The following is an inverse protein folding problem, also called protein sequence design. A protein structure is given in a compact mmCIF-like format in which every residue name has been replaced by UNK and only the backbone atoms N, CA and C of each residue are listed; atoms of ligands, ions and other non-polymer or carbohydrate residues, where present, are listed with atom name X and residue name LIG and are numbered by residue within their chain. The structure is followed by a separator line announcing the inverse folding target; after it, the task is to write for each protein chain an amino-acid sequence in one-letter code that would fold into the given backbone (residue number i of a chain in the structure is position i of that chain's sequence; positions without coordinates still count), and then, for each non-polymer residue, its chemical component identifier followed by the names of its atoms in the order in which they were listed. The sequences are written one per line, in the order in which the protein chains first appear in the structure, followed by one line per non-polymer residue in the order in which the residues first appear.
data_IF_436324587217
#
_entry.id   IF_436324587217
#
_cell.length_a   1.000
_cell.length_b   1.000
_cell.length_c   1.000
_cell.angle_alpha   90.00
_cell.angle_beta   90.00
_cell.angle_gamma   90.00
#
_symmetry.space_group_name_H-M   'P 1'
#
loop_
_entity.id
_entity.type
_entity.pdbx_description
1 polymer ?
#
# COMPACT_ATOMS: atom_id res chain seq x y z
N UNK A 1 47.20 -28.10 -24.32
CA UNK A 1 46.67 -27.18 -23.84
C UNK A 1 45.32 -26.46 -24.78
N UNK A 2 44.55 -27.08 -25.27
CA UNK A 2 43.43 -26.54 -25.76
C UNK A 2 42.70 -27.17 -24.75
N UNK A 3 42.81 -28.09 -23.97
CA UNK A 3 41.86 -28.52 -22.53
C UNK A 3 41.73 -27.43 -21.92
N UNK A 4 42.74 -26.51 -21.36
CA UNK A 4 42.32 -25.42 -20.63
C UNK A 4 41.68 -24.46 -20.85
N UNK A 5 42.06 -24.11 -21.99
CA UNK A 5 41.04 -22.86 -23.17
C UNK A 5 39.52 -23.53 -22.82
N UNK A 6 39.46 -24.37 -22.99
CA UNK A 6 37.72 -25.01 -23.08
C UNK A 6 37.10 -24.95 -21.46
N UNK A 7 38.14 -25.39 -20.80
CA UNK A 7 37.62 -25.13 -19.41
C UNK A 7 37.56 -24.18 -19.28
N UNK A 8 38.30 -23.27 -19.15
CA UNK A 8 38.12 -21.58 -18.60
C UNK A 8 36.45 -20.93 -19.41
N UNK A 9 36.52 -21.45 -20.48
CA UNK A 9 35.52 -21.03 -21.28
C UNK A 9 34.57 -21.48 -21.12
N UNK A 10 33.94 -22.60 -20.64
CA UNK A 10 32.75 -23.27 -19.83
C UNK A 10 32.97 -22.16 -18.26
N UNK A 11 33.79 -22.44 -17.62
CA UNK A 11 33.41 -21.59 -16.34
C UNK A 11 32.94 -20.09 -16.86
N UNK A 12 33.22 -19.31 -17.32
CA UNK A 12 32.74 -18.60 -18.22
C UNK A 12 31.60 -18.20 -18.05
N UNK A 13 31.17 -18.39 -19.39
CA UNK A 13 29.48 -18.81 -19.44
C UNK A 13 28.58 -19.52 -18.20
N UNK A 14 29.35 -20.13 -17.25
CA UNK A 14 28.41 -20.79 -16.31
C UNK A 14 28.22 -19.76 -15.36
N UNK A 15 29.51 -18.69 -15.18
CA UNK A 15 29.67 -17.62 -14.38
C UNK A 15 28.25 -16.72 -15.03
N UNK A 16 28.42 -16.09 -16.31
CA UNK A 16 27.37 -15.35 -16.64
C UNK A 16 25.91 -15.43 -16.29
N UNK A 17 25.75 -17.14 -16.61
CA UNK A 17 24.24 -17.64 -16.24
C UNK A 17 23.71 -17.36 -15.16
N UNK A 18 24.40 -17.69 -13.67
CA UNK A 18 24.26 -17.24 -12.61
C UNK A 18 23.64 -15.87 -12.05
N UNK A 19 24.25 -15.07 -13.24
CA UNK A 19 24.22 -13.68 -12.31
C UNK A 19 23.09 -12.54 -13.26
N UNK A 20 21.96 -14.22 -13.72
CA UNK A 20 20.84 -13.26 -14.54
C UNK A 20 19.26 -13.69 -13.57
N UNK A 21 19.67 -14.57 -12.63
CA UNK A 21 18.07 -14.46 -11.80
C UNK A 21 18.36 -13.38 -10.62
N UNK A 22 17.67 -12.22 -11.07
CA UNK A 22 17.42 -11.13 -9.99
C UNK A 22 15.77 -10.92 -9.43
N UNK A 23 15.91 -10.69 -8.44
CA UNK A 23 14.05 -11.07 -8.09
C UNK A 23 13.78 -9.42 -8.19
N UNK A 24 12.65 -9.39 -8.29
CA UNK A 24 12.27 -8.20 -8.02
C UNK A 24 12.09 -7.57 -6.40
N UNK A 25 12.90 -6.35 -6.30
CA UNK A 25 12.56 -5.88 -5.39
C UNK A 25 10.86 -5.44 -4.60
N UNK A 26 10.53 -5.56 -3.22
CA UNK A 26 9.09 -5.40 -2.93
C UNK A 26 9.27 -4.48 -1.98
N UNK A 27 8.05 -3.74 -1.98
CA UNK A 27 8.16 -2.56 -0.91
C UNK A 27 7.08 -3.02 0.62
N UNK A 28 7.34 -2.92 1.10
CA UNK A 28 6.43 -3.67 2.52
C UNK A 28 6.09 -1.86 3.20
N UNK A 29 4.94 -2.10 2.98
CA UNK A 29 4.01 -0.62 4.11
C UNK A 29 3.68 -1.53 5.29
N UNK A 30 3.89 -1.12 6.40
CA UNK A 30 3.56 -1.48 7.38
C UNK A 30 3.19 -0.64 8.46
N UNK A 31 2.10 -0.40 9.39
CA UNK A 31 1.62 0.49 10.32
C UNK A 31 0.13 0.77 10.71
N UNK A 32 -0.17 1.48 11.45
CA UNK A 32 -1.38 1.33 11.94
C UNK A 32 -2.25 3.05 11.37
N UNK A 33 -3.45 2.24 11.74
CA UNK A 33 -4.22 3.52 11.13
C UNK A 33 -5.26 3.93 12.29
N UNK A 34 -5.03 4.90 12.59
CA UNK A 34 -5.97 5.79 13.53
C UNK A 34 -6.80 7.01 13.03
N UNK A 35 -7.88 7.45 14.09
CA UNK A 35 -8.59 8.36 14.02
C UNK A 35 -8.04 9.49 14.06
N UNK A 36 -7.70 11.01 13.67
CA UNK A 36 -7.11 11.91 13.61
C UNK A 36 -7.12 12.36 14.50
N UNK A 37 -8.35 12.59 15.22
CA UNK A 37 -8.75 13.29 16.96
C UNK A 37 -9.06 12.81 17.72
N UNK A 38 -9.28 11.23 17.85
CA UNK A 38 -8.96 10.70 19.11
C UNK A 38 -7.15 9.90 19.18
N UNK A 39 -6.68 9.76 18.12
CA UNK A 39 -5.43 8.59 18.15
C UNK A 39 -6.11 7.01 18.29
N UNK A 40 -7.18 6.97 18.19
CA UNK A 40 -7.48 5.82 18.75
C UNK A 40 -7.55 4.68 17.19
N UNK A 41 -7.38 3.37 17.09
CA UNK A 41 -6.63 2.88 16.27
C UNK A 41 -8.24 2.67 15.42
N UNK A 42 -8.24 2.28 14.48
CA UNK A 42 -9.56 2.38 13.40
C UNK A 42 -8.94 0.39 12.60
N UNK A 43 -10.04 -0.29 13.33
CA UNK A 43 -10.44 -1.64 12.45
C UNK A 43 -11.07 -1.62 11.49
N UNK A 44 -10.53 -2.48 10.48
CA UNK A 44 -10.57 -2.81 9.65
C UNK A 44 -10.96 -1.76 7.80
N UNK A 45 -10.17 -1.32 8.25
CA UNK A 45 -9.31 -0.10 6.92
C UNK A 45 -9.24 -0.82 5.95
N UNK A 46 -10.02 -0.23 4.80
CA UNK A 46 -9.34 -0.74 3.51
C UNK A 46 -8.74 -0.15 2.85
N UNK A 47 -7.50 -1.07 2.60
CA UNK A 47 -5.75 -0.37 2.18
C UNK A 47 -5.82 -0.70 0.88
N UNK A 48 -6.38 -0.14 -0.36
CA UNK A 48 -5.80 -0.60 -1.56
C UNK A 48 -4.96 -0.10 -2.61
N UNK A 49 -3.98 -0.77 -3.44
CA UNK A 49 -3.40 0.14 -3.90
C UNK A 49 -4.21 0.48 -5.45
N UNK A 50 -4.24 1.57 -5.79
CA UNK A 50 -4.92 1.83 -7.37
C UNK A 50 -4.23 1.52 -8.12
N UNK A 51 -5.26 1.25 -9.36
CA UNK A 51 -5.02 0.80 -10.47
C UNK A 51 -4.57 -1.25 -10.06
N UNK A 52 -4.43 -1.60 -9.46
CA UNK A 52 -4.50 -3.01 -9.29
C UNK A 52 -5.64 -3.85 -8.49
N UNK A 53 -5.13 -4.98 -8.22
CA UNK A 53 -6.24 -6.04 -6.61
C UNK A 53 -5.17 -5.86 -6.20
N UNK A 54 -4.04 -5.18 -5.36
CA UNK A 54 -3.39 -5.34 -4.34
C UNK A 54 -4.52 -4.51 -3.30
N UNK A 55 -4.58 -5.51 -2.15
CA UNK A 55 -5.19 -4.20 -0.77
C UNK A 55 -4.96 -5.57 0.44
N UNK A 56 -5.30 -4.74 1.29
CA UNK A 56 -5.24 -5.18 3.11
C UNK A 56 -6.17 -4.40 3.61
N UNK A 57 -7.24 -5.07 5.03
CA UNK A 57 -7.81 -4.67 5.26
C UNK A 57 -7.16 -4.21 6.87
N UNK A 58 -7.16 -3.48 7.79
CA UNK A 58 -6.80 -3.28 8.71
C UNK A 58 -7.36 -4.05 9.69
N UNK A 59 -6.46 -4.89 11.05
CA UNK A 59 -6.97 -5.50 11.92
C UNK A 59 -7.39 -5.16 12.99
N UNK A 60 -8.29 -5.57 14.16
CA UNK A 60 -8.76 -5.18 15.16
C UNK A 60 -8.06 -3.49 15.63
N UNK A 61 -6.73 -4.05 15.72
CA UNK A 61 -5.65 -3.08 16.57
C UNK A 61 -5.41 -1.76 15.38
N UNK A 62 -6.02 -1.97 14.09
CA UNK A 62 -5.73 -0.84 13.73
C UNK A 62 -4.39 -1.03 12.66
N UNK A 63 -3.52 -2.10 12.93
CA UNK A 63 -2.73 -2.76 12.11
C UNK A 63 -2.87 -2.88 10.69
N UNK A 64 -1.59 -2.79 10.11
CA UNK A 64 -1.72 -3.64 8.97
C UNK A 64 -0.34 -4.01 7.93
N UNK A 65 -0.31 -4.63 7.05
CA UNK A 65 0.84 -4.79 6.32
C UNK A 65 0.36 -5.49 4.81
N UNK A 66 1.32 -4.61 3.76
CA UNK A 66 0.98 -4.67 2.85
C UNK A 66 2.34 -4.65 2.04
N UNK A 67 2.54 -5.63 1.08
CA UNK A 67 3.79 -5.96 0.67
C UNK A 67 3.05 -5.76 -1.21
N UNK A 68 3.71 -5.20 -1.81
CA UNK A 68 3.80 -4.90 -3.23
C UNK A 68 4.81 -4.89 -4.13
N UNK A 69 4.82 -4.63 -5.30
CA UNK A 69 6.42 -5.07 -6.31
C UNK A 69 7.07 -3.49 -6.37
N UNK A 70 8.22 -3.25 -6.17
CA UNK A 70 8.79 -2.43 -6.41
C UNK A 70 8.34 -1.22 -7.48
N UNK A 71 7.45 -1.54 -8.67
CA UNK A 71 7.48 -1.48 -9.33
C UNK A 71 6.29 -0.49 -9.20
N UNK A 72 5.38 -0.52 -8.32
CA UNK A 72 4.48 0.26 -8.08
C UNK A 72 4.73 1.27 -7.26
N UNK A 73 5.77 1.88 -6.97
CA UNK A 73 6.37 2.70 -6.34
C UNK A 73 5.63 4.18 -6.71
N UNK A 74 5.36 4.51 -7.73
CA UNK A 74 3.98 5.77 -7.66
C UNK A 74 3.05 5.33 -7.89
N UNK A 75 2.52 4.57 -7.81
CA UNK A 75 0.66 4.17 -7.22
C UNK A 75 0.22 4.82 -6.30
N UNK A 76 -1.11 5.08 -6.45
CA UNK A 76 -1.51 5.81 -5.11
C UNK A 76 -2.08 4.92 -4.25
N UNK A 77 -1.78 4.96 -3.19
CA UNK A 77 -2.56 3.63 -1.76
C UNK A 77 -3.57 4.68 -1.08
N UNK A 78 -4.61 4.43 -1.65
CA UNK A 78 -6.16 4.82 -0.89
C UNK A 78 -6.72 4.32 0.40
N UNK A 79 -6.93 4.78 1.21
CA UNK A 79 -7.16 4.09 2.77
C UNK A 79 -8.79 4.82 2.73
N UNK A 80 -9.82 3.76 3.00
CA UNK A 80 -11.03 4.02 3.59
C UNK A 80 -11.74 3.61 4.09
N UNK A 81 -12.47 4.25 5.12
CA UNK A 81 -13.49 3.22 6.17
C UNK A 81 -14.64 4.04 6.48
N UNK A 82 -15.66 3.31 6.83
CA UNK A 82 -16.68 3.64 7.11
C UNK A 82 -16.88 4.82 8.55
N UNK A 83 -17.09 5.87 7.87
CA UNK A 83 -17.28 7.02 8.86
C UNK A 83 -15.92 7.99 8.70
N UNK A 84 -15.39 7.90 7.64
CA UNK A 84 -14.14 8.71 7.74
C UNK A 84 -13.82 8.97 6.49
N UNK A 85 -13.16 10.09 6.08
CA UNK A 85 -12.87 10.69 4.52
C UNK A 85 -11.77 9.57 4.13
N UNK A 86 -12.15 9.11 2.58
CA UNK A 86 -10.78 8.95 2.40
C UNK A 86 -9.36 9.27 2.26
N UNK A 87 -8.28 8.42 2.27
CA UNK A 87 -7.10 9.43 2.13
C UNK A 87 -6.14 8.54 1.43
N UNK A 88 -5.54 9.74 0.31
CA UNK A 88 -4.77 8.87 -0.90
C UNK A 88 -2.97 9.26 -0.47
N UNK A 89 -2.53 8.51 -0.48
CA UNK A 89 -1.00 8.69 -0.60
C UNK A 89 -0.13 8.06 -1.69
N UNK A 90 0.74 8.68 -1.68
CA UNK A 90 1.63 7.96 -2.84
C UNK A 90 2.69 7.24 -2.24
N UNK A 91 2.95 6.12 -2.80
CA UNK A 91 3.70 4.63 -2.08
C UNK A 91 5.17 5.25 -1.66
N UNK A 92 5.49 6.12 -3.11
CA UNK A 92 6.76 6.82 -2.52
C UNK A 92 7.38 7.53 -1.15
N UNK A 93 5.89 7.90 -0.74
CA UNK A 93 6.29 9.01 0.70
C UNK A 93 6.28 8.10 1.77
N UNK A 94 5.91 6.95 1.73
CA UNK A 94 6.21 6.24 2.78
C UNK A 94 6.95 4.75 2.73
N UNK A 95 7.53 4.48 1.96
CA UNK A 95 8.12 3.17 1.22
C UNK A 95 9.47 2.55 2.48
N UNK A 96 9.64 4.10 3.11
CA UNK A 96 10.64 3.53 3.66
C UNK A 96 11.21 3.90 5.32
N UNK A 97 9.56 4.10 5.87
CA UNK A 97 9.30 4.76 7.08
C UNK A 97 8.90 3.01 7.57
N UNK A 98 9.95 2.72 8.92
CA UNK A 98 9.41 1.50 9.60
C UNK A 98 8.47 1.56 10.17
N UNK A 99 8.17 2.54 10.81
CA UNK A 99 6.30 2.43 11.50
C UNK A 99 5.41 3.70 10.90
N UNK A 100 4.67 3.01 10.03
CA UNK A 100 3.58 4.22 9.31
C UNK A 100 2.70 4.23 10.31
N UNK A 101 2.35 6.00 10.87
CA UNK A 101 0.97 6.12 11.14
C UNK A 101 -0.03 7.09 10.92
N UNK A 102 -0.73 6.10 9.98
CA UNK A 102 -1.85 7.03 9.22
C UNK A 102 -3.20 7.51 10.03
N UNK A 103 -3.50 8.83 9.86
CA UNK A 103 -4.53 9.55 10.34
C UNK A 103 -5.77 9.65 9.42
N UNK A 104 -6.96 9.24 9.69
CA UNK A 104 -8.25 9.65 9.33
C UNK A 104 -8.85 10.35 9.46
N UNK A 105 -9.34 11.38 9.33
CA UNK A 105 -10.48 12.29 9.67
C UNK A 105 -11.30 11.93 9.35
N UNK A 106 -12.53 12.04 10.46
CA UNK A 106 -13.78 11.13 10.99
C UNK A 106 -14.80 12.67 9.77
N UNK A 107 -15.66 11.75 9.21
CA UNK A 107 -16.59 12.71 8.56
C UNK A 107 -17.76 13.03 9.02
N UNK A 108 -17.52 14.53 9.47
CA UNK A 108 -18.74 15.30 9.77
C UNK A 108 -19.99 15.57 9.22
N UNK A 109 -20.95 14.69 9.71
CA UNK A 109 -22.29 15.22 8.88
C UNK A 109 -22.83 16.05 9.54
N UNK A 110 -23.19 17.70 8.97
CA UNK A 110 -23.88 18.39 9.52
C UNK A 110 -25.15 18.10 9.30
N UNK A 111 -26.06 18.80 10.02
CA UNK A 111 -27.69 18.72 10.50
C UNK A 111 -27.93 19.18 9.05
N UNK A 112 -27.55 20.11 8.81
CA UNK A 112 -27.97 20.46 7.36
C UNK A 112 -27.40 20.04 5.95
N UNK A 113 -26.86 18.67 6.04
CA UNK A 113 -25.59 18.15 4.76
C UNK A 113 -26.80 16.84 4.81
N UNK A 114 -28.11 17.08 4.47
CA UNK A 114 -28.30 15.68 3.74
C UNK A 114 -28.37 15.27 2.29
N UNK A 115 -27.60 15.15 2.38
CA UNK A 115 -27.33 14.88 0.77
C UNK A 115 -26.98 14.08 0.34
N UNK A 116 -26.56 14.83 -0.10
CA UNK A 116 -27.11 13.92 -0.33
C UNK A 116 -26.52 13.15 -0.78
N UNK A 117 -26.47 13.36 -0.89
CA UNK A 117 -27.15 12.28 -0.84
C UNK A 117 -27.07 12.04 -1.72
N UNK A 118 -26.83 12.07 -1.32
CA UNK A 118 -27.59 12.38 -1.59
C UNK A 118 -28.02 11.75 -1.60
N UNK A 119 -28.15 11.46 -1.99
CA UNK A 119 -28.90 11.49 -1.72
C UNK A 119 -29.07 11.42 -1.19
N UNK A 120 -28.80 11.14 -1.22
CA UNK A 120 -29.53 10.75 -0.35
C UNK A 120 -30.31 10.94 -0.11
N UNK A 121 -30.23 11.35 -0.69
CA UNK A 121 -30.94 11.66 -0.16
C UNK A 121 -31.50 11.92 0.26
N UNK A 122 -31.76 11.74 0.07
CA UNK A 122 -32.35 12.20 0.10
C UNK A 122 -33.06 12.61 0.16
N UNK A 123 -33.10 12.75 -0.02
CA UNK A 123 -33.37 13.07 0.16
C UNK A 123 -33.46 13.64 0.20
N UNK A 124 -33.53 14.18 -0.11
CA UNK A 124 -33.77 14.51 -0.46
C UNK A 124 -34.21 14.92 -0.49
N UNK A 125 -34.54 15.39 -0.34
CA UNK A 125 -34.62 15.43 -0.68
C UNK A 125 -35.07 15.51 -0.77
#
# INVERSE_FOLDING_TARGET
MARKFLLLLLLICGGLCMGQAQEDGKIVLKGVVQDARTNEPIPFVNIGLLGTVAGVASDVDGRFELVIPDRYATHVLRLSAIGYASKDIKVYEIQNKPDLKILLQPKTYGIGEVDVYGQLLIYKK
#
